data_IF_348680052838
#
_entry.id   IF_348680052838
#
_cell.length_a   1.000
_cell.length_b   1.000
_cell.length_c   1.000
_cell.angle_alpha   90.00
_cell.angle_beta   90.00
_cell.angle_gamma   90.00
#
_symmetry.space_group_name_H-M   'P 1'
#
loop_
_entity.id
_entity.type
_entity.pdbx_description
1 polymer ?
#
# COMPACT_ATOMS: atom_id res chain seq x y z
N UNK A 1 -0.37 8.36 -11.47
CA UNK A 1 -1.24 9.04 -12.39
C UNK A 1 -1.85 10.67 -12.28
N UNK A 2 -1.74 11.72 -13.74
CA UNK A 2 -1.28 13.30 -13.86
C UNK A 2 -2.71 13.48 -13.52
N UNK A 3 -3.77 14.48 -12.88
CA UNK A 3 -4.75 14.85 -12.69
C UNK A 3 -4.17 16.47 -12.89
N UNK A 4 -5.27 17.39 -13.48
CA UNK A 4 -4.75 18.75 -13.73
C UNK A 4 -6.15 18.92 -13.68
N UNK A 5 -6.57 20.31 -12.87
CA UNK A 5 -7.58 21.16 -12.46
C UNK A 5 -7.54 22.22 -14.35
N UNK A 6 -9.14 21.78 -14.58
CA UNK A 6 -9.21 22.31 -15.93
C UNK A 6 -9.98 23.79 -15.61
N UNK A 7 -10.66 23.82 -15.15
CA UNK A 7 -12.29 25.09 -14.36
C UNK A 7 -12.36 24.71 -13.28
N UNK A 8 -12.48 26.27 -12.66
CA UNK A 8 -13.19 25.87 -11.58
C UNK A 8 -14.72 26.96 -11.53
N UNK A 9 -15.77 26.58 -11.23
CA UNK A 9 -17.03 27.17 -11.77
C UNK A 9 -17.81 27.60 -10.07
N UNK A 10 -17.51 28.89 -9.66
CA UNK A 10 -18.55 28.84 -8.88
C UNK A 10 -19.68 28.44 -8.86
N UNK A 11 -20.97 28.21 -8.40
CA UNK A 11 -22.14 27.58 -8.14
C UNK A 11 -22.94 28.51 -7.27
N UNK A 12 -24.70 28.63 -7.33
CA UNK A 12 -25.41 28.91 -6.46
C UNK A 12 -25.38 28.27 -5.17
N UNK A 13 -25.88 28.70 -4.48
CA UNK A 13 -25.59 28.58 -2.97
C UNK A 13 -24.37 28.52 -2.13
N UNK A 14 -23.09 29.02 -2.76
CA UNK A 14 -22.13 28.52 -2.08
C UNK A 14 -21.32 27.19 -2.75
N UNK A 15 -21.62 26.54 -3.32
CA UNK A 15 -21.21 25.53 -4.00
C UNK A 15 -19.58 25.60 -5.29
N UNK A 16 -19.37 24.79 -5.38
CA UNK A 16 -18.14 24.54 -6.37
C UNK A 16 -17.73 23.62 -7.21
N UNK A 17 -18.01 23.86 -8.23
CA UNK A 17 -17.60 22.83 -9.36
C UNK A 17 -15.98 22.99 -9.99
N UNK A 18 -15.34 21.76 -9.41
CA UNK A 18 -13.62 22.01 -10.50
C UNK A 18 -14.06 20.85 -11.70
N UNK A 19 -13.68 20.83 -12.46
CA UNK A 19 -13.76 20.30 -13.81
C UNK A 19 -12.16 19.89 -13.87
N UNK A 20 -11.86 18.50 -14.16
CA UNK A 20 -10.66 17.91 -14.13
C UNK A 20 -10.25 17.23 -15.17
N UNK A 21 -9.29 17.34 -15.58
CA UNK A 21 -9.00 16.72 -17.21
C UNK A 21 -7.58 15.33 -16.61
N UNK A 22 -8.01 14.08 -17.24
CA UNK A 22 -7.55 12.61 -16.55
C UNK A 22 -6.77 12.52 -17.90
N UNK A 23 -5.77 11.21 -18.19
CA UNK A 23 -5.06 10.71 -19.02
C UNK A 23 -6.21 10.01 -19.81
N UNK A 24 -6.40 10.13 -21.67
CA UNK A 24 -7.45 9.08 -22.27
C UNK A 24 -8.30 9.94 -22.61
N UNK A 25 -8.59 11.80 -22.28
CA UNK A 25 -9.54 12.31 -23.29
C UNK A 25 -11.13 12.61 -22.00
N UNK A 26 -10.56 11.76 -20.62
CA UNK A 26 -11.25 11.55 -19.62
C UNK A 26 -11.67 12.62 -19.00
N UNK A 27 -12.94 13.60 -18.23
CA UNK A 27 -13.15 14.75 -17.61
C UNK A 27 -13.96 14.42 -16.61
N UNK A 28 -13.61 14.25 -15.48
CA UNK A 28 -14.43 14.39 -14.08
C UNK A 28 -14.45 15.93 -13.45
N UNK A 29 -16.20 15.97 -12.79
CA UNK A 29 -16.31 17.07 -12.28
C UNK A 29 -16.85 16.88 -11.13
N UNK A 30 -16.19 17.34 -10.24
CA UNK A 30 -16.39 17.48 -8.98
C UNK A 30 -17.24 18.11 -8.13
N UNK A 31 -18.35 18.63 -7.67
CA UNK A 31 -19.41 19.35 -6.99
C UNK A 31 -18.78 19.51 -5.73
N UNK A 32 -18.24 20.12 -4.78
CA UNK A 32 -18.25 20.57 -3.44
C UNK A 32 -19.69 21.60 -3.01
N UNK A 33 -20.18 20.81 -2.03
CA UNK A 33 -21.39 21.13 -1.56
C UNK A 33 -20.55 22.58 -0.52
N UNK A 34 -21.49 23.57 -0.20
CA UNK A 34 -21.68 24.73 0.35
C UNK A 34 -20.75 24.16 1.83
N UNK A 35 -20.07 24.72 2.63
CA UNK A 35 -19.65 24.20 3.96
C UNK A 35 -19.91 25.31 5.14
N UNK A 36 -20.85 26.54 4.11
CA UNK A 36 -21.37 27.44 5.15
C UNK A 36 -19.83 28.20 5.33
N UNK A 37 -18.32 27.71 4.78
CA UNK A 37 -17.39 28.99 5.01
C UNK A 37 -17.34 29.63 3.60
N UNK A 38 -17.02 30.63 3.62
CA UNK A 38 -16.59 31.52 1.99
C UNK A 38 -15.42 30.86 1.69
N UNK A 39 -15.26 29.48 0.69
CA UNK A 39 -14.35 28.92 0.58
C UNK A 39 -13.60 30.05 -1.10
N UNK A 40 -12.18 29.82 -0.65
CA UNK A 40 -11.79 30.22 -2.03
C UNK A 40 -11.28 29.40 -3.17
N UNK A 41 -11.11 29.86 -4.58
CA UNK A 41 -11.59 28.45 -5.55
C UNK A 41 -10.23 27.65 -5.41
N UNK A 42 -8.98 28.70 -4.78
CA UNK A 42 -7.99 27.36 -4.35
C UNK A 42 -8.15 26.46 -2.96
N UNK A 43 -9.16 26.82 -2.52
CA UNK A 43 -9.74 25.94 -1.61
C UNK A 43 -10.43 24.35 -1.85
N UNK A 44 -10.87 25.41 -2.67
CA UNK A 44 -11.72 24.09 -3.43
C UNK A 44 -11.35 23.48 -4.28
N UNK A 45 -10.26 23.70 -5.50
CA UNK A 45 -9.06 22.57 -6.05
C UNK A 45 -8.90 22.04 -5.19
N UNK A 46 -8.01 22.46 -4.11
CA UNK A 46 -7.38 21.54 -3.39
C UNK A 46 -7.87 20.68 -2.60
N UNK A 47 -9.43 21.08 -2.20
CA UNK A 47 -10.22 19.92 -1.24
C UNK A 47 -10.70 18.75 -2.55
N UNK A 48 -11.33 19.47 -3.81
CA UNK A 48 -11.62 18.19 -5.10
C UNK A 48 -10.24 17.58 -5.71
N UNK A 49 -9.03 18.26 -5.49
CA UNK A 49 -7.60 16.92 -5.39
C UNK A 49 -7.82 16.25 -4.83
N UNK A 50 -7.98 15.92 -3.31
CA UNK A 50 -7.75 15.60 -2.62
C UNK A 50 -9.22 14.37 -2.50
N UNK A 51 -10.07 14.56 -2.82
CA UNK A 51 -11.24 13.67 -2.88
C UNK A 51 -11.20 12.38 -4.26
N UNK A 52 -10.50 13.03 -5.24
CA UNK A 52 -10.09 12.42 -6.66
C UNK A 52 -8.89 11.33 -6.34
N UNK A 53 -7.87 11.76 -5.53
CA UNK A 53 -6.99 11.31 -5.07
C UNK A 53 -7.29 9.82 -4.29
N UNK A 54 -8.08 10.14 -3.26
CA UNK A 54 -9.08 9.48 -2.53
C UNK A 54 -9.31 8.12 -3.33
N UNK A 55 -10.39 8.71 -4.17
CA UNK A 55 -11.24 7.95 -4.88
C UNK A 55 -10.49 6.96 -6.01
N UNK A 56 -9.03 7.46 -6.06
CA UNK A 56 -8.20 6.86 -7.06
C UNK A 56 -7.32 5.65 -6.64
N UNK A 57 -7.24 6.03 -5.09
CA UNK A 57 -6.85 5.11 -4.05
C UNK A 57 -7.67 3.73 -3.85
N UNK A 58 -8.26 4.38 -3.52
CA UNK A 58 -9.64 3.35 -3.08
C UNK A 58 -10.09 2.49 -4.40
N UNK A 59 -10.53 2.79 -5.85
CA UNK A 59 -10.40 2.30 -6.48
C UNK A 59 -9.30 1.37 -6.88
N UNK A 60 -7.93 1.85 -6.82
CA UNK A 60 -6.93 0.93 -7.13
C UNK A 60 -6.52 -0.04 -6.32
N UNK A 61 -6.91 0.00 -5.09
CA UNK A 61 -6.31 -0.76 -3.80
C UNK A 61 -7.38 -1.96 -4.16
N UNK A 62 -8.70 -1.97 -5.23
CA UNK A 62 -9.55 -3.04 -4.66
C UNK A 62 -10.80 -2.80 -3.57
N UNK A 63 -11.68 -3.44 -3.26
CA UNK A 63 -12.95 -3.43 -2.49
C UNK A 63 -11.84 -4.21 -1.31
N UNK A 64 -11.48 -3.37 -0.29
CA UNK A 64 -10.79 -3.65 1.22
C UNK A 64 -12.20 -4.35 1.68
N UNK A 65 -12.21 -5.61 1.75
CA UNK A 65 -12.56 -6.56 2.72
C UNK A 65 -11.71 -5.50 3.79
N UNK A 66 -12.45 -5.60 4.92
CA UNK A 66 -11.21 -5.40 6.29
C UNK A 66 -10.97 -6.74 7.27
N UNK A 67 -10.35 -7.80 6.34
CA UNK A 67 -9.28 -8.19 6.98
C UNK A 67 -8.01 -7.48 6.96
N UNK A 68 -7.72 -7.32 8.66
CA UNK A 68 -6.57 -6.48 8.66
C UNK A 68 -5.59 -7.23 8.27
N UNK A 69 -4.70 -7.00 7.62
CA UNK A 69 -3.50 -7.69 7.02
C UNK A 69 -2.47 -7.04 7.64
N UNK A 70 -1.41 -8.13 7.98
CA UNK A 70 -0.38 -7.61 9.20
C UNK A 70 0.54 -6.73 8.23
N UNK A 71 0.37 -5.93 7.38
CA UNK A 71 1.31 -4.53 7.00
C UNK A 71 0.98 -3.52 7.54
N UNK A 72 -0.63 -3.33 8.13
CA UNK A 72 -1.46 -2.25 8.86
C UNK A 72 -1.09 -2.33 10.24
N UNK A 73 -0.21 -3.17 10.54
CA UNK A 73 0.23 -2.89 12.35
C UNK A 73 1.76 -2.97 12.14
N UNK A 74 2.67 -2.72 11.39
CA UNK A 74 3.85 -2.29 11.33
C UNK A 74 3.93 -0.88 11.03
N UNK A 75 3.05 -0.22 10.55
CA UNK A 75 2.86 1.21 10.48
C UNK A 75 2.86 2.03 11.63
N UNK A 76 1.92 1.64 12.73
CA UNK A 76 1.41 2.06 13.66
C UNK A 76 2.31 2.12 15.04
N UNK A 77 3.29 0.71 15.15
CA UNK A 77 4.46 0.32 15.99
C UNK A 77 5.88 0.87 16.00
N UNK A 78 5.93 1.44 16.85
CA UNK A 78 7.22 2.54 17.37
C UNK A 78 8.42 1.30 16.88
N UNK A 79 9.26 1.90 15.70
CA UNK A 79 10.33 1.13 15.37
C UNK A 79 11.30 0.80 16.22
N UNK A 80 11.14 1.63 17.32
CA UNK A 80 12.62 1.14 18.31
C UNK A 80 12.09 -0.07 18.69
N UNK A 81 10.99 0.23 19.16
CA UNK A 81 10.31 -1.29 19.98
C UNK A 81 9.92 -2.69 18.79
N UNK A 82 10.18 -2.19 17.69
CA UNK A 82 10.86 -3.52 16.92
C UNK A 82 12.06 -3.81 16.37
N UNK A 83 12.79 -3.12 16.55
CA UNK A 83 14.48 -3.21 16.04
C UNK A 83 14.63 -3.65 17.55
N UNK A 84 13.94 -3.43 19.06
CA UNK A 84 14.66 -4.24 20.19
C UNK A 84 14.20 -5.70 19.97
N UNK A 85 12.65 -5.70 19.60
CA UNK A 85 12.31 -7.66 19.41
C UNK A 85 13.68 -8.54 18.50
N UNK A 86 13.73 -7.86 17.47
CA UNK A 86 14.28 -8.85 16.45
C UNK A 86 15.95 -8.67 17.08
N UNK A 87 16.40 -7.86 18.17
CA UNK A 87 17.58 -8.26 18.62
C UNK A 87 17.41 -9.14 19.82
N UNK A 88 16.74 -9.77 20.26
CA UNK A 88 16.43 -10.78 21.13
C UNK A 88 16.11 -11.74 20.30
N UNK A 89 15.41 -12.07 19.49
CA UNK A 89 15.32 -12.51 18.70
C UNK A 89 16.58 -13.71 17.28
N UNK A 90 17.79 -12.49 17.82
CA UNK A 90 19.10 -13.27 16.95
C UNK A 90 19.79 -13.53 18.06
N UNK A 91 19.61 -13.41 19.69
CA UNK A 91 20.10 -13.95 20.31
C UNK A 91 19.27 -15.42 21.00
N UNK A 92 18.26 -15.62 20.66
CA UNK A 92 18.26 -17.33 20.94
C UNK A 92 18.46 -17.82 20.02
N UNK A 93 20.05 -18.11 20.20
CA UNK A 93 21.32 -19.02 19.50
C UNK A 93 20.48 -19.74 18.52
N UNK A 94 20.97 -19.34 17.22
CA UNK A 94 20.94 -20.13 16.21
C UNK A 94 21.84 -21.14 16.60
N UNK A 95 21.52 -22.45 16.48
CA UNK A 95 22.66 -23.60 17.11
C UNK A 95 23.69 -23.53 16.09
N UNK A 96 25.16 -22.89 16.37
CA UNK A 96 26.09 -23.06 15.56
C UNK A 96 26.34 -24.32 14.87
N UNK A 97 25.91 -24.43 13.62
CA UNK A 97 26.03 -25.59 13.27
C UNK A 97 24.43 -26.94 12.84
N UNK A 98 23.83 -26.47 11.49
CA UNK A 98 22.99 -27.75 11.22
C UNK A 98 23.63 -29.13 11.70
N UNK A 99 22.48 -29.14 11.82
CA UNK A 99 22.58 -31.02 12.40
C UNK A 99 23.42 -31.88 11.79
N UNK A 100 24.72 -32.34 11.97
CA UNK A 100 25.63 -33.55 11.98
C UNK A 100 24.80 -34.35 10.71
N UNK A 101 24.73 -34.38 9.52
CA UNK A 101 24.29 -34.91 8.61
C UNK A 101 24.99 -36.36 8.77
N UNK A 102 24.23 -37.68 9.41
CA UNK A 102 24.84 -38.89 9.21
C UNK A 102 24.97 -39.59 7.88
N UNK A 103 26.27 -39.44 6.97
CA UNK A 103 26.08 -40.20 5.92
C UNK A 103 26.50 -41.87 6.11
N UNK A 104 25.57 -42.49 5.93
CA UNK A 104 25.88 -44.26 6.13
C UNK A 104 26.58 -44.73 4.75
N UNK A 105 27.60 -44.95 4.21
CA UNK A 105 28.33 -45.68 3.61
C UNK A 105 26.96 -47.22 2.72
N UNK A 106 26.42 -46.91 2.10
CA UNK A 106 25.73 -48.27 1.54
C UNK A 106 26.46 -49.18 0.88
N UNK A 107 27.12 -50.07 1.98
CA UNK A 107 27.66 -51.06 1.50
C UNK A 107 26.74 -51.90 0.13
N UNK A 108 26.67 -51.83 -0.78
CA UNK A 108 26.61 -52.60 -1.98
C UNK A 108 27.85 -53.65 -2.35
N UNK A 109 27.71 -54.80 -1.68
CA UNK A 109 28.38 -55.99 -2.75
C UNK A 109 28.23 -56.30 -4.08
N UNK A 110 29.43 -55.84 -4.78
CA UNK A 110 29.58 -56.08 -6.12
C UNK A 110 29.75 -57.48 -6.65
N UNK A 111 28.32 -57.71 -6.56
CA UNK A 111 28.47 -59.55 -7.80
C UNK A 111 28.86 -58.80 -9.19
N UNK A 112 29.67 -60.02 -9.31
CA UNK A 112 29.48 -60.62 -11.30
C UNK A 112 31.05 -59.67 -12.20
N UNK A 113 31.76 -60.99 -12.25
CA UNK A 113 32.86 -60.98 -13.56
C UNK A 113 32.84 -62.41 -13.62
N UNK A 114 32.31 -63.13 -14.81
CA UNK A 114 32.51 -64.21 -15.58
C UNK A 114 33.20 -64.00 -16.44
N UNK A 115 34.42 -64.57 -16.88
CA UNK A 115 35.08 -65.18 -17.81
C UNK A 115 36.06 -66.62 -17.41
#
# INVERSE_FOLDING_TARGET
>A
MTIKVKEITPLEDGQYRVEFSMAGGVVVAVTLPADGRISSPEDSAGRAEEAIRILCDAVSSGPREEIPTANDARENQDREALEEQLDEGLEDSFPASDPVSISVPSTLPKTAGKS
#
